data_IF_024767132039
#
_entry.id   IF_024767132039
#
_cell.length_a   1.000
_cell.length_b   1.000
_cell.length_c   1.000
_cell.angle_alpha   90.00
_cell.angle_beta   90.00
_cell.angle_gamma   90.00
#
_symmetry.space_group_name_H-M   'P 1'
#
loop_
_entity.id
_entity.type
_entity.pdbx_description
1 polymer ?
#
# COMPACT_ATOMS: atom_id res chain seq x y z
N UNK A 1 29.19 -17.93 4.01
CA UNK A 1 28.08 -18.81 3.47
C UNK A 1 26.84 -18.13 2.69
N UNK A 2 27.16 -19.27 1.49
CA UNK A 2 26.08 -18.76 0.29
C UNK A 2 24.71 -18.66 0.88
N UNK A 3 24.02 -17.78 0.22
CA UNK A 3 22.53 -17.73 0.41
C UNK A 3 21.96 -19.15 0.76
N UNK A 4 22.03 -20.36 -0.41
CA UNK A 4 21.50 -21.57 -0.23
C UNK A 4 21.96 -22.07 1.04
N UNK A 5 22.98 -22.49 1.29
CA UNK A 5 23.61 -22.76 2.63
C UNK A 5 23.05 -22.18 3.87
N UNK A 6 22.94 -21.77 3.82
CA UNK A 6 21.69 -20.64 5.20
C UNK A 6 20.40 -21.20 5.00
N UNK A 7 19.80 -21.61 3.33
CA UNK A 7 18.37 -21.82 3.65
C UNK A 7 18.24 -23.14 4.14
N UNK A 8 19.76 -24.29 3.12
CA UNK A 8 19.50 -25.51 3.74
C UNK A 8 19.90 -25.91 5.67
N UNK A 9 20.54 -25.12 5.73
CA UNK A 9 20.68 -25.45 7.73
C UNK A 9 19.12 -24.88 8.46
N UNK A 10 18.50 -23.86 8.03
CA UNK A 10 17.21 -23.68 8.78
C UNK A 10 16.25 -24.66 8.19
N UNK A 11 16.07 -24.84 6.99
CA UNK A 11 14.97 -26.30 6.76
C UNK A 11 15.44 -27.61 6.96
N UNK A 12 16.70 -27.64 7.38
CA UNK A 12 17.06 -28.83 8.41
C UNK A 12 16.46 -28.70 9.89
N UNK A 13 16.99 -27.50 10.74
CA UNK A 13 16.49 -27.31 11.91
C UNK A 13 14.81 -27.15 12.09
N UNK A 14 13.82 -26.85 10.73
CA UNK A 14 12.48 -26.87 10.98
C UNK A 14 11.96 -27.98 10.62
N UNK A 15 12.99 -29.33 10.28
CA UNK A 15 12.41 -30.41 10.16
C UNK A 15 12.62 -31.46 11.51
N UNK A 16 13.81 -30.96 12.47
CA UNK A 16 14.31 -31.34 13.65
C UNK A 16 13.09 -30.58 14.35
N UNK A 17 12.66 -29.28 14.59
CA UNK A 17 11.35 -28.87 15.65
C UNK A 17 10.36 -29.59 15.05
N UNK A 18 9.65 -30.39 14.05
CA UNK A 18 8.25 -30.67 13.39
C UNK A 18 8.77 -31.65 14.26
N UNK A 19 9.85 -32.85 13.81
CA UNK A 19 9.89 -34.32 14.69
C UNK A 19 9.68 -34.16 16.12
N UNK A 20 10.58 -33.13 16.89
CA UNK A 20 10.62 -32.76 17.90
C UNK A 20 8.83 -32.81 18.94
N UNK A 21 8.02 -32.25 18.18
CA UNK A 21 6.99 -32.13 18.90
C UNK A 21 6.82 -31.36 20.28
N UNK A 22 7.90 -30.41 20.39
CA UNK A 22 8.23 -29.88 21.25
C UNK A 22 7.28 -27.42 20.78
N UNK A 23 7.38 -27.33 21.76
CA UNK A 23 6.70 -25.76 21.79
C UNK A 23 8.06 -24.86 20.94
N UNK A 24 7.90 -24.33 20.57
CA UNK A 24 8.68 -23.08 19.48
C UNK A 24 9.82 -22.00 20.77
N UNK A 25 9.04 -22.25 21.93
CA UNK A 25 9.93 -21.62 23.48
C UNK A 25 11.24 -22.55 23.54
N UNK A 26 10.38 -23.50 23.49
CA UNK A 26 11.35 -24.69 24.89
C UNK A 26 12.63 -25.47 23.62
N UNK A 27 11.96 -25.23 22.06
CA UNK A 27 12.87 -25.86 21.05
C UNK A 27 14.05 -24.88 20.84
N UNK A 28 13.78 -23.62 20.92
CA UNK A 28 14.61 -22.17 20.85
C UNK A 28 15.64 -22.56 21.92
N UNK A 29 14.92 -22.69 23.10
CA UNK A 29 16.33 -23.02 24.13
C UNK A 29 17.31 -23.76 24.12
N UNK A 30 16.78 -24.93 23.86
CA UNK A 30 17.96 -26.37 23.66
C UNK A 30 18.62 -26.51 22.44
N UNK A 31 18.01 -25.68 21.87
CA UNK A 31 18.98 -25.80 20.39
C UNK A 31 19.60 -24.36 20.34
N UNK A 32 20.03 -23.41 20.59
CA UNK A 32 20.15 -22.12 20.85
C UNK A 32 19.69 -20.87 19.87
N UNK A 33 18.62 -21.09 19.28
CA UNK A 33 17.95 -20.66 17.92
C UNK A 33 17.04 -19.41 19.03
N UNK A 34 16.95 -18.40 18.21
CA UNK A 34 15.86 -16.69 18.23
C UNK A 34 14.82 -16.98 17.96
N UNK A 35 14.02 -17.51 18.76
CA UNK A 35 12.62 -17.85 18.67
C UNK A 35 11.84 -16.87 17.60
N UNK A 36 12.22 -15.72 16.96
CA UNK A 36 11.75 -14.33 16.19
C UNK A 36 12.29 -15.66 14.69
N UNK A 37 13.31 -15.90 14.86
CA UNK A 37 14.44 -16.40 13.78
C UNK A 37 13.56 -17.94 13.23
N UNK A 38 12.88 -19.14 13.92
CA UNK A 38 12.45 -19.78 13.93
C UNK A 38 10.87 -19.37 13.29
N UNK A 39 10.34 -18.61 14.01
CA UNK A 39 8.87 -18.32 13.07
C UNK A 39 9.12 -17.69 11.64
N UNK A 40 10.37 -16.96 11.49
CA UNK A 40 10.46 -16.24 10.13
C UNK A 40 10.44 -17.35 9.15
N UNK A 41 11.81 -18.84 9.44
CA UNK A 41 11.82 -20.22 8.87
C UNK A 41 10.64 -20.80 8.55
N UNK A 42 9.60 -20.97 9.51
CA UNK A 42 8.43 -21.36 9.68
C UNK A 42 7.39 -20.78 8.58
N UNK A 43 7.31 -19.03 8.42
CA UNK A 43 6.60 -18.42 7.70
C UNK A 43 6.93 -18.62 5.99
N UNK A 44 7.86 -18.52 6.13
CA UNK A 44 8.77 -18.95 4.82
C UNK A 44 8.64 -20.39 4.39
N UNK A 45 8.60 -21.31 5.18
CA UNK A 45 8.63 -23.13 4.67
C UNK A 45 6.91 -23.32 4.02
N UNK A 46 5.93 -21.94 4.86
CA UNK A 46 4.38 -22.31 4.30
C UNK A 46 4.03 -21.51 3.41
N UNK A 47 5.34 -21.15 2.87
CA UNK A 47 4.79 -19.72 1.76
C UNK A 47 5.99 -19.00 0.90
N UNK A 48 6.78 -20.20 0.36
CA UNK A 48 8.15 -19.94 -1.22
C UNK A 48 6.58 -19.40 -2.01
N UNK A 49 5.35 -19.51 -1.74
CA UNK A 49 4.54 -19.26 -2.69
C UNK A 49 3.08 -17.98 -2.14
N UNK A 50 3.87 -17.62 -0.92
CA UNK A 50 2.86 -16.05 -0.58
C UNK A 50 3.65 -15.30 0.23
N UNK A 51 4.33 -14.61 -0.39
CA UNK A 51 4.79 -13.53 -0.10
C UNK A 51 3.07 -12.93 -0.31
N UNK A 52 2.45 -12.12 0.52
CA UNK A 52 1.60 -11.24 -0.09
C UNK A 52 2.58 -9.99 -0.24
N UNK A 53 3.64 -10.20 -1.16
CA UNK A 53 3.85 -8.73 -1.82
C UNK A 53 2.76 -8.65 -2.16
N UNK A 54 2.27 -7.37 -1.02
CA UNK A 54 1.29 -6.27 -1.60
C UNK A 54 1.94 -5.87 -3.06
N UNK A 55 1.84 -6.52 -3.70
CA UNK A 55 2.58 -5.53 -5.71
C UNK A 55 1.07 -4.96 -5.46
N UNK A 56 1.95 -3.57 -5.21
CA UNK A 56 1.15 -1.88 -5.21
C UNK A 56 0.89 -2.39 -6.93
N UNK A 57 0.02 -2.74 -7.27
CA UNK A 57 -0.96 -2.67 -8.24
C UNK A 57 -1.19 -1.66 -8.42
N UNK A 58 0.14 -0.96 -8.89
CA UNK A 58 -0.27 0.16 -9.73
C UNK A 58 -1.38 0.32 -10.93
N UNK A 59 -2.58 0.63 -10.73
CA UNK A 59 -3.62 0.46 -11.41
C UNK A 59 -3.55 2.03 -12.02
N UNK A 60 -3.33 2.23 -13.48
CA UNK A 60 -3.23 3.17 -14.26
C UNK A 60 -4.41 3.98 -14.38
N UNK A 61 -4.54 5.18 -13.70
CA UNK A 61 -5.49 5.81 -13.53
C UNK A 61 -5.52 7.23 -15.28
N UNK A 62 -6.53 6.84 -16.12
CA UNK A 62 -6.49 7.54 -17.04
C UNK A 62 -7.32 8.94 -16.92
N UNK A 63 -6.81 10.04 -16.22
CA UNK A 63 -7.44 11.29 -16.08
C UNK A 63 -8.01 11.49 -17.62
N UNK A 64 -9.38 11.58 -17.55
CA UNK A 64 -9.81 11.84 -18.89
C UNK A 64 -9.97 13.24 -18.50
N UNK A 65 -9.21 14.31 -19.29
CA UNK A 65 -9.01 15.77 -19.55
C UNK A 65 -10.83 16.01 -19.68
N UNK A 66 -11.05 16.86 -18.39
CA UNK A 66 -12.49 17.51 -18.31
C UNK A 66 -12.19 18.29 -19.98
N UNK A 67 -12.88 17.47 -20.86
CA UNK A 67 -13.23 18.39 -22.28
C UNK A 67 -13.28 19.80 -21.76
N UNK A 68 -12.66 20.92 -21.91
CA UNK A 68 -13.43 22.43 -21.33
C UNK A 68 -14.71 22.70 -22.05
N UNK A 69 -14.93 22.40 -20.47
CA UNK A 69 -16.65 22.89 -20.84
C UNK A 69 -16.88 24.03 -21.47
N UNK A 70 -16.86 24.45 -22.49
CA UNK A 70 -17.41 26.11 -23.41
C UNK A 70 -16.97 26.97 -22.79
N UNK A 71 -16.46 28.45 -23.02
CA UNK A 71 -15.96 29.86 -22.16
C UNK A 71 -17.08 29.80 -22.05
N UNK A 72 -17.64 30.26 -20.76
CA UNK A 72 -18.61 30.93 -20.26
C UNK A 72 -18.94 32.23 -20.81
N UNK A 73 -20.04 32.91 -21.60
CA UNK A 73 -20.09 33.49 -21.81
C UNK A 73 -19.48 34.57 -20.65
N UNK A 74 -18.82 36.01 -20.90
CA UNK A 74 -18.73 36.87 -20.12
C UNK A 74 -20.20 37.69 -19.88
N UNK A 75 -20.37 37.77 -19.08
CA UNK A 75 -21.59 38.71 -18.12
C UNK A 75 -21.58 40.00 -18.78
N UNK A 76 -21.79 39.87 -19.52
CA UNK A 76 -21.88 41.40 -20.21
C UNK A 76 -22.58 42.80 -19.41
N UNK A 77 -21.93 43.48 -19.07
CA UNK A 77 -22.38 44.36 -17.56
C UNK A 77 -23.76 44.58 -17.39
N UNK A 78 -24.45 44.28 -16.40
CA UNK A 78 -25.96 44.85 -16.65
C UNK A 78 -25.90 46.98 -17.09
N UNK A 79 -27.23 46.94 -18.08
CA UNK A 79 -27.40 48.02 -18.37
C UNK A 79 -27.67 48.55 -17.30
N UNK A 80 -26.69 50.04 -17.05
CA UNK A 80 -27.03 51.22 -16.06
C UNK A 80 -28.60 51.75 -16.53
N UNK A 81 -29.22 51.36 -15.48
CA UNK A 81 -30.69 52.06 -15.53
C UNK A 81 -30.54 53.74 -15.57
N UNK A 82 -30.75 54.12 -16.84
CA UNK A 82 -31.18 55.62 -17.00
C UNK A 82 -32.06 56.03 -16.27
N UNK A 83 -31.51 56.42 -14.44
CA UNK A 83 -32.41 57.18 -13.69
C UNK A 83 -32.01 58.78 -14.21
N UNK A 84 -33.04 58.92 -15.25
CA UNK A 84 -33.07 60.36 -15.62
C UNK A 84 -33.83 61.31 -14.39
N UNK A 85 -32.87 62.08 -13.66
CA UNK A 85 -32.88 62.59 -12.60
C UNK A 85 -34.58 63.74 -13.52
N UNK A 86 -35.49 63.84 -12.61
CA UNK A 86 -36.27 64.80 -12.69
C UNK A 86 -35.87 65.94 -12.31
N UNK A 87 -35.09 67.15 -12.85
CA UNK A 87 -34.87 68.06 -12.07
C UNK A 87 -35.60 69.64 -12.91
N UNK A 88 -36.38 70.20 -12.40
CA UNK A 88 -37.04 71.42 -12.56
C UNK A 88 -37.54 71.89 -13.44
N UNK A 89 -38.41 72.80 -13.30
CA UNK A 89 -38.76 74.05 -12.56
C UNK A 89 -40.32 74.10 -13.01
N UNK A 90 -40.82 75.01 -12.07
CA UNK A 90 -41.93 75.92 -12.03
C UNK A 90 -41.89 77.01 -13.33
#
# INVERSE_FOLDING_TARGET
>A
MSQNERQRQWEARVAEFRTSGLGPARWCREHGVKVKQLYYWLKKSRGAGTEPEATAQWVQVTVAEPEASAPRPRHQGRPRRDRGQARLRS
#
